data_IF_967570825120
#
_entry.id   IF_967570825120
#
_cell.length_a   1.000
_cell.length_b   1.000
_cell.length_c   1.000
_cell.angle_alpha   90.00
_cell.angle_beta   90.00
_cell.angle_gamma   90.00
#
_symmetry.space_group_name_H-M   'P 1'
#
loop_
_entity.id
_entity.type
_entity.pdbx_description
1 polymer ?
#
# COMPACT_ATOMS: atom_id res chain seq x y z
N UNK A 1 -38.22 16.59 -0.68
CA UNK A 1 -37.28 17.10 -1.55
C UNK A 1 -36.17 17.28 -1.53
N UNK A 2 -35.65 16.48 -2.03
CA UNK A 2 -33.21 16.87 -1.72
C UNK A 2 -33.04 17.71 -2.60
N UNK A 3 -32.60 19.02 -2.14
CA UNK A 3 -31.81 19.95 -2.60
C UNK A 3 -30.65 19.85 -3.20
N UNK A 4 -30.77 20.02 -4.56
CA UNK A 4 -29.45 19.55 -5.54
C UNK A 4 -28.31 20.30 -4.97
N UNK A 5 -27.67 19.07 -5.03
CA UNK A 5 -25.98 19.67 -4.49
C UNK A 5 -25.35 20.60 -5.38
N UNK A 6 -24.95 21.96 -4.82
CA UNK A 6 -24.04 22.34 -5.54
C UNK A 6 -23.16 22.48 -6.25
N UNK A 7 -22.53 22.86 -8.01
CA UNK A 7 -21.50 22.54 -8.70
C UNK A 7 -20.17 21.62 -8.10
N UNK A 8 -19.62 22.63 -6.73
CA UNK A 8 -18.18 22.71 -6.08
C UNK A 8 -18.74 21.24 -5.44
N UNK A 9 -19.79 21.35 -4.69
CA UNK A 9 -20.07 19.99 -3.63
C UNK A 9 -19.97 18.69 -4.25
N UNK A 10 -20.45 18.18 -5.84
CA UNK A 10 -20.29 17.21 -6.61
C UNK A 10 -19.39 17.28 -7.41
N UNK A 11 -18.30 18.46 -8.15
CA UNK A 11 -16.99 17.97 -8.15
C UNK A 11 -16.07 17.08 -7.04
N UNK A 12 -16.26 18.22 -5.82
CA UNK A 12 -15.52 17.04 -4.62
C UNK A 12 -16.20 16.04 -4.90
N UNK A 13 -16.91 15.79 -4.34
CA UNK A 13 -18.04 14.25 -4.33
C UNK A 13 -17.11 13.56 -5.65
N UNK A 14 -17.16 13.86 -6.67
CA UNK A 14 -16.78 13.00 -7.65
C UNK A 14 -15.21 12.84 -7.29
N UNK A 15 -13.92 13.73 -7.24
CA UNK A 15 -13.07 13.24 -6.77
C UNK A 15 -12.52 12.27 -5.37
N UNK A 16 -13.29 12.56 -4.56
CA UNK A 16 -13.37 11.70 -3.24
C UNK A 16 -13.59 10.15 -3.79
N UNK A 17 -14.54 9.95 -4.57
CA UNK A 17 -15.22 8.46 -5.37
C UNK A 17 -13.91 8.09 -6.21
N UNK A 18 -13.41 8.85 -7.04
CA UNK A 18 -12.07 8.54 -7.90
C UNK A 18 -10.96 8.00 -6.71
N UNK A 19 -10.61 8.91 -6.04
CA UNK A 19 -9.55 8.39 -4.98
C UNK A 19 -10.09 7.51 -4.51
N UNK A 20 -10.84 7.02 -3.76
CA UNK A 20 -11.56 5.96 -3.12
C UNK A 20 -11.64 4.49 -4.03
N UNK A 21 -11.70 4.66 -5.16
CA UNK A 21 -11.92 3.60 -6.22
C UNK A 21 -10.66 3.24 -7.13
N UNK A 22 -9.57 4.27 -6.81
CA UNK A 22 -8.58 3.66 -7.05
C UNK A 22 -7.28 3.26 -6.27
N UNK A 23 -8.21 3.59 -4.95
CA UNK A 23 -7.02 2.50 -3.77
C UNK A 23 -7.63 1.47 -3.07
N UNK A 24 -9.07 1.40 -3.38
CA UNK A 24 -9.53 0.18 -3.01
C UNK A 24 -10.44 -0.98 -4.14
N UNK A 25 -10.55 -1.63 -3.96
CA UNK A 25 -10.93 -2.88 -5.19
C UNK A 25 -12.64 -2.87 -4.67
N UNK A 26 -13.40 -1.70 -4.90
CA UNK A 26 -14.66 -1.43 -4.17
C UNK A 26 -15.67 -2.61 -5.23
N UNK A 27 -15.02 -3.24 -6.45
CA UNK A 27 -15.76 -4.58 -7.07
C UNK A 27 -15.73 -5.67 -6.28
N UNK A 28 -14.87 -5.73 -5.14
CA UNK A 28 -15.05 -7.23 -4.76
C UNK A 28 -15.61 -6.86 -3.11
N UNK A 29 -16.12 -5.69 -3.35
CA UNK A 29 -16.73 -5.91 -1.94
C UNK A 29 -15.49 -4.57 -0.63
N UNK A 30 -14.78 -4.28 -1.61
CA UNK A 30 -13.28 -3.72 -0.63
C UNK A 30 -13.64 -2.45 0.28
N UNK A 31 -13.83 -2.68 1.34
CA UNK A 31 -14.08 -1.41 2.15
C UNK A 31 -12.59 -0.56 2.54
N UNK A 32 -13.06 0.99 2.82
CA UNK A 32 -11.63 1.85 3.18
C UNK A 32 -11.44 1.34 4.70
N UNK A 33 -10.10 1.10 4.88
CA UNK A 33 -9.86 0.72 6.51
C UNK A 33 -10.46 1.67 7.34
N UNK A 34 -10.97 1.09 8.03
CA UNK A 34 -11.70 2.06 9.92
C UNK A 34 -10.85 2.59 10.13
N UNK A 35 -10.37 3.30 11.04
CA UNK A 35 -10.06 4.12 11.95
C UNK A 35 -9.94 3.78 13.34
N UNK A 36 -8.56 2.95 14.28
CA UNK A 36 -8.82 2.30 15.19
C UNK A 36 -8.43 3.76 16.28
N UNK A 37 -8.95 3.84 17.91
CA UNK A 37 -8.07 4.24 19.10
C UNK A 37 -6.89 3.62 19.34
N UNK A 38 -6.93 2.33 18.95
CA UNK A 38 -5.70 0.73 19.44
C UNK A 38 -5.59 0.48 18.11
N UNK A 39 -4.69 1.79 17.34
CA UNK A 39 -3.88 1.27 15.91
C UNK A 39 -2.34 1.48 16.91
N UNK A 40 -1.59 1.08 15.60
CA UNK A 40 -0.08 0.31 15.37
C UNK A 40 0.92 2.05 16.37
N UNK A 41 0.10 3.19 15.73
CA UNK A 41 0.65 4.06 16.16
C UNK A 41 -0.50 5.35 16.20
N UNK A 42 0.06 6.06 17.04
CA UNK A 42 -0.62 6.81 18.07
C UNK A 42 -1.47 8.11 16.48
N UNK A 43 -2.74 8.29 17.00
CA UNK A 43 -3.56 9.46 15.42
C UNK A 43 -2.64 10.38 15.80
N UNK A 44 -1.92 11.03 16.43
CA UNK A 44 -1.19 12.53 16.72
C UNK A 44 0.03 12.06 16.14
N UNK A 45 0.59 10.61 15.62
CA UNK A 45 1.80 10.91 15.51
C UNK A 45 1.88 11.04 13.53
N UNK A 46 3.42 11.66 13.21
CA UNK A 46 3.64 11.74 11.83
C UNK A 46 2.92 10.90 10.61
N UNK A 47 3.68 9.57 11.44
CA UNK A 47 2.80 8.37 10.55
C UNK A 47 1.40 8.71 9.88
N UNK A 48 0.30 8.81 10.96
CA UNK A 48 -0.93 9.16 10.35
C UNK A 48 -1.10 10.32 9.37
N UNK A 49 -0.32 11.26 9.81
CA UNK A 49 -0.26 12.91 9.42
C UNK A 49 0.10 12.67 7.76
N UNK A 50 1.38 12.14 7.51
CA UNK A 50 1.70 11.95 6.40
C UNK A 50 1.32 11.17 5.30
N UNK A 51 0.59 9.57 5.99
CA UNK A 51 -0.33 8.77 5.34
C UNK A 51 -1.76 9.10 5.11
N UNK A 52 -2.05 10.32 5.44
CA UNK A 52 -3.51 10.66 5.49
C UNK A 52 -3.67 11.97 4.49
N UNK A 53 -1.89 12.41 3.99
CA UNK A 53 -2.43 13.50 2.86
C UNK A 53 -1.73 12.53 1.40
N UNK A 54 -2.86 13.09 0.24
CA UNK A 54 -2.60 11.88 -1.12
C UNK A 54 -1.44 12.80 -1.35
N UNK A 55 -1.18 13.88 -1.57
CA UNK A 55 0.12 14.71 -2.05
C UNK A 55 1.28 13.82 -1.57
N UNK A 56 1.66 13.71 -0.10
CA UNK A 56 2.81 13.26 0.54
C UNK A 56 3.02 12.10 0.14
N UNK A 57 1.94 11.28 0.41
CA UNK A 57 1.76 10.03 -0.27
C UNK A 57 2.16 9.75 -1.48
N UNK A 58 1.37 10.27 -2.33
CA UNK A 58 1.92 10.18 -3.96
C UNK A 58 3.48 10.38 -4.06
N UNK A 59 4.00 11.64 -3.34
CA UNK A 59 5.57 11.84 -3.86
C UNK A 59 5.88 10.81 -3.28
N UNK A 60 5.92 10.58 -1.81
CA UNK A 60 6.73 9.41 -0.42
C UNK A 60 6.41 7.93 -1.46
N UNK A 61 5.44 7.56 -2.06
CA UNK A 61 5.06 5.97 -2.40
C UNK A 61 6.26 6.30 -4.31
N UNK A 62 5.88 6.91 -4.75
CA UNK A 62 7.05 7.01 -6.15
C UNK A 62 8.39 6.86 -6.18
N UNK A 63 8.40 7.56 -4.97
CA UNK A 63 10.00 8.06 -4.38
C UNK A 63 10.56 6.33 -4.05
N UNK A 64 9.85 6.19 -3.27
CA UNK A 64 9.92 4.60 -2.11
C UNK A 64 10.46 3.56 -3.39
N UNK A 65 9.38 3.55 -4.68
CA UNK A 65 9.37 2.59 -5.59
C UNK A 65 10.25 2.88 -6.38
N UNK A 66 10.93 3.81 -6.80
CA UNK A 66 12.00 4.25 -7.53
C UNK A 66 13.68 4.03 -7.22
N UNK A 67 13.31 4.26 -5.59
CA UNK A 67 14.59 3.99 -4.57
C UNK A 67 14.64 2.68 -4.57
N UNK A 68 13.56 1.82 -4.19
CA UNK A 68 13.87 0.08 -4.62
C UNK A 68 14.24 -0.63 -5.63
N UNK A 69 13.58 -0.21 -6.61
CA UNK A 69 13.70 -0.59 -7.70
C UNK A 69 15.49 -0.54 -8.41
N UNK A 70 16.40 0.38 -7.60
CA UNK A 70 17.63 0.84 -7.60
C UNK A 70 18.55 -0.64 -7.15
N UNK A 71 18.18 -1.18 -5.97
CA UNK A 71 18.88 -2.43 -5.50
C UNK A 71 18.58 -3.66 -6.63
N UNK A 72 19.88 -4.30 -6.82
CA UNK A 72 19.60 -5.13 -8.02
C UNK A 72 18.65 -6.79 -7.43
N UNK A 73 18.98 -6.93 -6.34
CA UNK A 73 17.82 -7.68 -5.48
C UNK A 73 16.04 -8.15 -5.02
N UNK A 74 16.38 -6.53 -4.94
CA UNK A 74 14.55 -6.49 -4.93
C UNK A 74 14.30 -6.35 -6.28
N UNK A 75 14.56 -5.68 -7.14
CA UNK A 75 14.35 -5.76 -8.30
C UNK A 75 14.12 -7.13 -9.45
N UNK A 76 15.21 -8.24 -8.47
CA UNK A 76 14.70 -9.55 -8.99
C UNK A 76 13.93 -10.03 -8.36
N UNK A 77 13.30 -9.85 -7.12
CA UNK A 77 12.42 -10.36 -6.42
C UNK A 77 11.41 -9.78 -6.80
N UNK A 78 11.10 -8.56 -7.46
CA UNK A 78 9.87 -8.07 -8.00
C UNK A 78 9.58 -8.42 -9.63
N UNK A 79 10.63 -8.46 -10.44
CA UNK A 79 10.99 -9.29 -11.58
C UNK A 79 10.44 -10.85 -11.71
N UNK A 80 10.64 -11.40 -10.63
CA UNK A 80 10.84 -13.04 -10.66
C UNK A 80 9.73 -13.62 -10.21
N UNK A 81 9.10 -13.19 -9.19
CA UNK A 81 8.32 -13.54 -8.29
C UNK A 81 6.56 -12.84 -8.19
N UNK A 82 6.76 -11.23 -9.02
CA UNK A 82 5.52 -10.50 -8.76
C UNK A 82 4.69 -10.72 -10.31
N UNK A 83 3.09 -10.72 -10.00
CA UNK A 83 2.43 -10.62 -11.69
C UNK A 83 2.49 -8.97 -11.75
N UNK A 84 2.81 -8.50 -12.08
CA UNK A 84 3.36 -6.50 -11.81
C UNK A 84 2.65 -6.45 -12.61
N UNK A 85 3.30 -7.09 -14.33
CA UNK A 85 3.14 -6.66 -15.61
C UNK A 85 1.69 -6.68 -15.78
N UNK A 86 0.83 -8.18 -15.07
CA UNK A 86 -0.81 -8.24 -15.47
C UNK A 86 -1.73 -7.89 -14.46
N UNK A 87 -1.42 -7.29 -13.57
CA UNK A 87 -2.38 -6.87 -12.31
C UNK A 87 -1.35 -5.57 -11.70
N UNK A 88 -1.22 -4.23 -12.32
CA UNK A 88 -0.38 -3.12 -11.74
C UNK A 88 -1.18 -2.35 -10.79
N UNK A 89 -2.36 -2.72 -11.00
CA UNK A 89 -3.55 -1.91 -10.48
C UNK A 89 -3.93 -2.47 -9.06
N UNK A 90 -3.99 -4.17 -9.24
CA UNK A 90 -3.93 -4.64 -8.15
C UNK A 90 -3.02 -4.64 -7.09
N UNK A 91 -1.49 -4.68 -8.04
CA UNK A 91 -0.99 -4.54 -6.95
C UNK A 91 -0.78 -3.16 -6.01
N UNK A 92 -0.87 -1.94 -6.77
CA UNK A 92 -1.20 -0.86 -6.09
C UNK A 92 -2.26 -0.83 -4.96
N UNK A 93 -3.04 -1.40 -4.90
CA UNK A 93 -4.27 -1.61 -4.01
C UNK A 93 -3.96 -2.37 -2.69
N UNK A 94 -3.04 -3.46 -3.49
CA UNK A 94 -3.06 -4.47 -2.39
C UNK A 94 -1.59 -3.64 -1.03
N UNK A 95 -0.99 -2.69 -1.58
CA UNK A 95 0.32 -2.21 -1.06
C UNK A 95 -0.44 -0.93 -0.13
N UNK A 96 -1.70 -0.23 -0.72
CA UNK A 96 -2.09 1.16 -0.36
C UNK A 96 -2.83 0.61 0.95
N UNK A 97 -3.87 -0.65 0.65
CA UNK A 97 -4.44 -1.27 1.52
C UNK A 97 -3.21 -2.10 3.06
N UNK A 98 -2.25 -2.19 2.56
CA UNK A 98 -1.34 -2.89 3.27
C UNK A 98 -1.27 -1.51 4.31
N UNK A 99 -0.53 -0.08 3.98
CA UNK A 99 -0.44 0.89 4.27
C UNK A 99 -1.41 1.18 5.63
N UNK A 100 -2.79 0.98 4.63
CA UNK A 100 -4.23 1.70 5.60
C UNK A 100 -4.24 0.95 6.92
N UNK A 101 -3.93 -0.26 6.73
CA UNK A 101 -4.55 -1.52 7.95
C UNK A 101 -2.86 -1.34 9.29
N UNK A 102 -1.92 -0.70 8.79
CA UNK A 102 -0.94 -0.48 9.44
C UNK A 102 -0.72 0.85 10.45
N UNK A 103 -1.64 1.59 9.44
CA UNK A 103 -1.33 3.27 9.91
C UNK A 103 -2.59 3.03 11.14
N UNK A 104 -3.86 3.21 10.55
CA UNK A 104 -4.99 3.06 10.89
C UNK A 104 -5.96 2.11 11.63
N UNK A 105 -5.71 0.79 11.26
CA UNK A 105 -6.44 -0.19 11.40
C UNK A 105 -6.15 -0.70 12.49
N UNK A 106 -7.23 -1.56 13.21
CA UNK A 106 -6.69 -2.12 14.75
C UNK A 106 -5.11 -3.09 14.45
N UNK A 107 -4.44 -2.79 16.16
CA UNK A 107 -3.08 -2.96 16.18
C UNK A 107 -3.05 -4.47 15.48
N UNK A 108 -4.51 -5.29 15.99
CA UNK A 108 -4.45 -6.92 15.79
C UNK A 108 -4.49 -6.73 14.14
N UNK A 109 -4.96 -6.21 13.44
CA UNK A 109 -5.50 -6.16 11.73
C UNK A 109 -4.26 -6.44 11.70
N UNK A 110 -3.34 -5.26 11.99
CA UNK A 110 -1.75 -4.79 11.64
C UNK A 110 -1.28 -5.85 11.65
N UNK A 111 -1.11 -6.75 12.60
CA UNK A 111 0.02 -7.31 13.30
C UNK A 111 -0.10 -8.66 12.36
N UNK A 112 -1.56 -9.06 12.07
CA UNK A 112 -1.77 -9.88 11.21
C UNK A 112 -1.49 -10.05 9.76
N UNK A 113 -1.20 -8.63 9.12
CA UNK A 113 -0.99 -7.84 7.58
C UNK A 113 0.35 -8.18 7.38
N UNK A 114 1.64 -7.51 9.01
CA UNK A 114 2.61 -8.17 8.32
C UNK A 114 2.98 -9.30 8.78
N UNK A 115 2.07 -10.09 9.27
CA UNK A 115 2.87 -11.76 9.38
C UNK A 115 2.46 -12.46 8.55
N UNK A 116 1.76 -11.89 7.53
CA UNK A 116 1.06 -12.61 5.77
C UNK A 116 2.07 -11.71 5.08
N UNK A 117 2.68 -10.48 4.93
CA UNK A 117 3.24 -10.17 4.16
C UNK A 117 4.87 -11.17 4.36
N UNK A 118 5.20 -11.16 5.85
CA UNK A 118 6.37 -11.76 6.18
C UNK A 118 6.36 -13.17 5.46
N UNK A 119 5.20 -14.24 5.97
CA UNK A 119 5.03 -15.22 5.20
C UNK A 119 5.45 -15.71 3.48
N UNK A 120 5.10 -14.23 2.96
CA UNK A 120 5.02 -14.43 1.13
C UNK A 120 6.67 -14.17 1.06
N UNK A 121 7.29 -13.24 1.32
CA UNK A 121 8.77 -12.71 1.68
C UNK A 121 9.46 -14.01 1.76
N UNK A 122 9.08 -15.19 2.92
CA UNK A 122 10.05 -16.08 3.22
C UNK A 122 9.98 -17.26 1.89
N UNK A 123 9.11 -16.83 1.15
CA UNK A 123 8.93 -17.85 -0.34
C UNK A 123 9.96 -17.41 -1.69
N UNK A 124 9.70 -16.14 -1.33
CA UNK A 124 10.50 -14.82 -2.38
C UNK A 124 11.74 -15.26 -2.44
N UNK A 125 12.70 -15.82 -2.99
CA UNK A 125 14.40 -16.21 -2.96
C UNK A 125 14.72 -16.24 -4.26
N UNK A 126 16.12 -15.89 -4.78
CA UNK A 126 16.66 -16.36 -6.18
C UNK A 126 18.24 -15.80 -6.46
N UNK A 127 18.50 -16.12 -7.42
CA UNK A 127 20.13 -15.87 -7.63
C UNK A 127 20.49 -15.20 -9.14
N UNK A 128 21.07 -13.98 -9.04
CA UNK A 128 21.43 -12.80 -9.27
C UNK A 128 22.15 -13.33 -11.04
N UNK A 129 22.10 -12.69 -11.69
CA UNK A 129 23.24 -13.24 -12.55
C UNK A 129 24.43 -13.44 -12.65
N UNK A 130 25.41 -13.09 -11.35
CA UNK A 130 26.60 -12.68 -10.99
C UNK A 130 26.97 -13.96 -10.14
N UNK A 131 25.83 -14.51 -9.53
CA UNK A 131 26.03 -15.76 -8.37
C UNK A 131 25.49 -15.45 -7.46
N UNK A 132 25.43 -14.33 -7.08
CA UNK A 132 24.59 -14.04 -5.67
C UNK A 132 23.51 -14.71 -5.35
N UNK A 133 22.90 -15.02 -4.30
CA UNK A 133 22.08 -15.51 -3.92
C UNK A 133 21.71 -14.54 -2.90
N UNK A 134 19.86 -14.02 -3.48
CA UNK A 134 18.87 -13.27 -2.12
C UNK A 134 17.51 -13.83 -1.84
N UNK A 135 17.14 -13.45 -0.82
CA UNK A 135 16.36 -13.62 0.05
C UNK A 135 15.31 -12.35 0.33
N UNK A 136 13.65 -12.25 0.37
CA UNK A 136 13.08 -11.25 0.53
C UNK A 136 12.83 -10.84 2.12
N UNK A 137 13.32 -11.77 2.52
CA UNK A 137 13.23 -11.79 4.10
C UNK A 137 14.53 -11.73 5.12
N UNK A 138 16.03 -11.29 4.07
CA UNK A 138 16.98 -10.52 4.43
C UNK A 138 16.93 -9.15 5.21
N UNK A 139 16.96 -9.37 6.51
CA UNK A 139 16.78 -7.67 7.39
C UNK A 139 17.79 -6.63 6.36
N UNK A 140 18.59 -7.00 5.59
CA UNK A 140 19.76 -6.12 5.11
C UNK A 140 19.40 -5.60 3.31
N UNK A 141 17.96 -6.22 3.03
CA UNK A 141 17.55 -5.82 2.03
C UNK A 141 15.99 -5.39 2.29
#
# INVERSE_FOLDING_TARGET
MKTPMGLRDQAKSDIVRHVRTMFNDTARGEQPVARSDDALFAPSSMIWRVHGDVASMMVGGVSALLLQMLHPAVLAGVWDHSNFRTDMLGRLRRTARFIAVTTYGRRTDAEAAMDRVRSVHRHVSGVLPDGMTYRADDPAL
#
